data_IF_855325658754
#
_entry.id   IF_855325658754
#
_cell.length_a   1.000
_cell.length_b   1.000
_cell.length_c   1.000
_cell.angle_alpha   90.00
_cell.angle_beta   90.00
_cell.angle_gamma   90.00
#
_symmetry.space_group_name_H-M   'P 1'
#
loop_
_entity.id
_entity.type
_entity.pdbx_description
1 polymer ?
#
# COMPACT_ATOMS: atom_id res chain seq x y z
N UNK A 1 0.06 -16.69 -1.68
CA UNK A 1 0.22 -16.63 -3.31
C UNK A 1 0.28 -15.58 -4.22
N UNK A 2 -0.61 -15.37 -4.75
CA UNK A 2 -0.84 -14.28 -5.23
C UNK A 2 0.32 -12.72 -5.11
N UNK A 3 0.20 -12.82 -4.26
CA UNK A 3 1.06 -11.63 -3.78
C UNK A 3 2.87 -11.94 -3.51
N UNK A 4 2.69 -12.78 -3.14
CA UNK A 4 4.63 -13.61 -2.92
C UNK A 4 4.79 -14.29 -4.17
N UNK A 5 3.81 -14.73 -5.39
CA UNK A 5 4.37 -14.51 -6.91
C UNK A 5 4.86 -13.23 -7.54
N UNK A 6 3.98 -12.35 -7.30
CA UNK A 6 3.79 -10.75 -7.73
C UNK A 6 5.24 -9.95 -7.20
N UNK A 7 6.18 -10.45 -6.28
CA UNK A 7 6.95 -9.83 -5.43
C UNK A 7 6.43 -8.56 -4.87
N UNK A 8 5.07 -8.78 -4.44
CA UNK A 8 4.06 -7.30 -3.96
C UNK A 8 4.35 -6.83 -2.43
N UNK A 9 4.47 -5.75 -2.07
CA UNK A 9 4.39 -5.18 -0.51
C UNK A 9 3.12 -5.13 0.38
N UNK A 10 1.90 -5.39 -0.51
CA UNK A 10 0.64 -5.49 -0.33
C UNK A 10 0.06 -5.95 -1.59
N UNK A 11 -1.39 -6.56 -0.83
CA UNK A 11 -2.91 -6.84 -1.67
C UNK A 11 -4.06 -6.72 -0.99
N UNK A 12 -4.92 -6.26 -1.56
CA UNK A 12 -6.28 -5.75 -1.08
C UNK A 12 -7.07 -6.87 -1.66
N UNK A 13 -7.77 -7.69 -1.18
CA UNK A 13 -8.89 -8.73 -1.21
C UNK A 13 -10.05 -8.37 -3.15
N UNK A 14 -10.42 -6.93 -3.28
CA UNK A 14 -11.02 -6.37 -4.65
C UNK A 14 -10.40 -6.98 -5.74
N UNK A 15 -8.37 -6.85 -5.28
CA UNK A 15 -7.68 -6.63 -6.52
C UNK A 15 -7.63 -8.32 -7.09
N UNK A 16 -8.08 -9.18 -6.40
CA UNK A 16 -8.58 -10.88 -6.86
C UNK A 16 -10.02 -11.07 -6.91
N UNK A 17 -10.89 -10.00 -6.85
CA UNK A 17 -12.24 -10.29 -7.56
C UNK A 17 -13.01 -10.46 -5.89
N UNK A 18 -12.45 -10.17 -5.37
CA UNK A 18 -13.07 -10.29 -3.64
C UNK A 18 -13.81 -9.06 -3.23
N UNK A 19 -15.29 -9.00 -3.28
CA UNK A 19 -15.32 -7.88 -2.51
C UNK A 19 -15.41 -7.70 -1.18
N UNK A 20 -14.21 -8.10 0.23
CA UNK A 20 -14.28 -7.87 1.23
C UNK A 20 -13.16 -6.92 1.51
N UNK A 21 -13.57 -6.51 2.94
CA UNK A 21 -12.68 -5.58 3.45
C UNK A 21 -11.48 -6.31 3.97
N UNK A 22 -10.28 -6.92 3.02
CA UNK A 22 -8.97 -7.91 3.62
C UNK A 22 -8.34 -7.32 2.80
N UNK A 23 -6.88 -7.00 3.25
CA UNK A 23 -5.65 -6.86 3.07
C UNK A 23 -4.62 -7.53 3.99
N UNK A 24 -3.26 -7.96 2.79
CA UNK A 24 -2.44 -7.95 3.22
C UNK A 24 -1.38 -7.41 3.35
N UNK A 25 -0.41 -6.79 3.92
CA UNK A 25 0.52 -6.10 3.96
C UNK A 25 2.06 -6.62 4.27
N UNK A 26 3.24 -7.06 3.25
CA UNK A 26 4.48 -7.50 3.94
C UNK A 26 5.02 -5.68 5.01
N UNK A 27 5.40 -6.49 6.14
CA UNK A 27 6.24 -4.95 7.31
C UNK A 27 7.41 -5.27 6.95
N UNK A 28 8.31 -4.28 7.57
CA UNK A 28 9.80 -4.46 7.66
C UNK A 28 10.67 -5.47 8.10
N UNK A 29 9.68 -6.64 8.92
CA UNK A 29 10.85 -8.03 9.27
C UNK A 29 10.29 -8.68 8.03
N UNK A 30 10.20 -8.56 6.70
CA UNK A 30 9.22 -9.63 6.01
C UNK A 30 8.03 -10.60 6.15
N UNK A 31 6.95 -10.01 7.15
CA UNK A 31 6.29 -10.93 7.99
C UNK A 31 4.85 -10.44 7.30
N UNK A 32 3.84 -10.99 6.82
CA UNK A 32 2.56 -11.05 6.03
C UNK A 32 2.07 -10.45 7.40
N UNK A 33 1.49 -9.36 7.54
CA UNK A 33 -0.02 -8.65 8.10
C UNK A 33 -1.12 -8.77 7.63
N UNK A 34 -1.44 -10.05 8.30
CA UNK A 34 -3.50 -10.08 7.97
C UNK A 34 -4.33 -9.42 8.20
N UNK A 35 -4.94 -8.46 7.78
CA UNK A 35 -5.82 -7.21 8.28
C UNK A 35 -7.24 -7.68 7.32
N UNK A 36 -8.33 -8.25 8.51
CA UNK A 36 -9.81 -8.12 8.08
C UNK A 36 -10.54 -6.57 9.08
N UNK A 37 -10.91 -6.39 8.06
CA UNK A 37 -12.17 -5.04 8.74
C UNK A 37 -11.34 -4.12 8.99
N UNK A 38 -10.24 -3.09 8.14
CA UNK A 38 -9.02 -2.69 8.19
C UNK A 38 -9.68 -1.27 8.86
N UNK A 39 -9.22 -0.05 9.61
CA UNK A 39 -9.67 1.24 9.73
C UNK A 39 -8.79 1.98 10.12
N UNK A 40 -8.39 2.48 9.38
CA UNK A 40 -6.90 3.73 9.75
C UNK A 40 -7.71 4.54 10.92
N UNK A 41 -7.49 4.67 12.24
CA UNK A 41 -7.50 5.21 13.55
C UNK A 41 -6.99 6.36 13.58
N UNK A 42 -5.18 6.62 13.07
CA UNK A 42 -4.54 7.69 13.84
C UNK A 42 -3.39 7.45 12.53
N UNK A 43 -3.34 9.01 12.28
CA UNK A 43 -2.14 9.49 11.07
C UNK A 43 -1.36 10.51 11.77
N UNK A 44 0.01 10.72 11.29
CA UNK A 44 0.85 11.64 11.76
C UNK A 44 0.39 13.02 10.80
N UNK A 45 0.95 13.80 11.95
CA UNK A 45 1.06 15.33 10.68
C UNK A 45 2.18 14.96 9.48
N UNK A 46 3.16 14.33 10.10
CA UNK A 46 4.33 14.49 9.12
C UNK A 46 3.73 13.17 7.50
N UNK A 47 3.98 13.67 6.69
CA UNK A 47 3.68 13.54 5.36
C UNK A 47 5.15 12.80 4.96
N UNK A 48 5.23 12.07 3.65
CA UNK A 48 6.28 11.23 2.84
C UNK A 48 5.86 11.43 1.43
N UNK A 49 6.44 12.07 0.86
CA UNK A 49 6.69 11.46 -0.30
C UNK A 49 7.19 10.02 -1.17
N UNK A 50 6.82 9.85 -2.42
CA UNK A 50 7.35 8.39 -3.00
C UNK A 50 6.63 7.66 -3.69
N UNK A 51 7.67 6.95 -4.61
CA UNK A 51 6.76 6.17 -5.56
C UNK A 51 5.91 5.23 -5.19
N UNK A 52 4.49 4.88 -6.19
CA UNK A 52 3.89 3.98 -5.85
C UNK A 52 3.47 3.47 -6.99
N UNK A 53 3.73 1.67 -6.75
CA UNK A 53 3.02 0.97 -8.34
C UNK A 53 1.99 0.13 -7.58
N UNK A 54 1.42 -0.12 -8.32
CA UNK A 54 0.01 -1.37 -8.35
C UNK A 54 0.21 -2.36 -9.12
N UNK A 55 0.11 -3.63 -8.49
CA UNK A 55 -0.52 -5.18 -9.39
C UNK A 55 -1.90 -4.97 -10.47
N UNK A 56 -2.56 -3.66 -9.66
CA UNK A 56 -3.75 -3.11 -11.10
C UNK A 56 -3.50 -2.51 -11.96
N UNK A 57 -2.32 -1.96 -11.97
CA UNK A 57 -1.71 -0.87 -12.68
C UNK A 57 -0.02 -1.38 -13.35
N UNK A 58 -0.19 -2.40 -13.88
CA UNK A 58 0.99 -3.11 -14.27
C UNK A 58 2.09 -2.31 -15.11
N UNK A 59 3.24 -1.70 -14.76
CA UNK A 59 4.38 -1.24 -15.01
C UNK A 59 4.35 0.66 -15.19
N UNK A 60 3.24 0.84 -14.34
CA UNK A 60 3.18 2.78 -13.81
C UNK A 60 3.47 2.92 -12.43
N UNK A 61 4.16 3.86 -12.47
CA UNK A 61 4.22 4.49 -11.12
C UNK A 61 4.27 5.54 -10.83
N UNK A 62 3.71 6.89 -9.67
CA UNK A 62 3.52 7.63 -9.68
C UNK A 62 3.83 8.19 -8.19
N UNK A 63 4.28 9.72 -8.40
CA UNK A 63 4.89 10.22 -7.09
C UNK A 63 3.47 10.64 -6.02
N UNK A 64 3.14 10.11 -4.71
CA UNK A 64 2.20 10.30 -3.95
C UNK A 64 2.50 10.51 -2.34
N UNK A 65 1.64 11.52 -1.63
CA UNK A 65 2.14 11.87 -0.60
C UNK A 65 1.38 11.06 0.14
N UNK A 66 1.88 10.70 1.09
CA UNK A 66 1.21 9.60 2.62
C UNK A 66 1.93 10.09 3.49
N UNK A 67 1.10 9.91 4.93
CA UNK A 67 1.13 10.44 6.26
C UNK A 67 2.90 9.48 6.26
N UNK A 68 3.77 9.81 7.24
CA UNK A 68 4.77 9.20 7.44
C UNK A 68 4.42 7.81 8.51
N UNK A 69 3.40 7.97 9.05
CA UNK A 69 2.69 7.03 10.26
C UNK A 69 1.40 6.70 10.76
N UNK A 70 1.03 5.41 10.34
CA UNK A 70 -0.38 5.09 10.33
C UNK A 70 -0.36 4.08 11.37
N UNK A 71 -1.78 4.20 12.23
CA UNK A 71 -2.10 3.22 12.84
C UNK A 71 -3.61 2.85 12.65
N UNK A 72 -3.44 1.31 12.32
CA UNK A 72 -4.65 0.68 12.02
C UNK A 72 -5.13 -0.12 12.91
N UNK A 73 -6.67 -0.30 13.07
CA UNK A 73 -7.48 -1.32 13.56
C UNK A 73 -7.36 -2.28 12.67
N UNK A 74 -7.40 -3.25 12.73
CA UNK A 74 -8.45 -4.38 12.08
C UNK A 74 -8.31 -6.05 13.32
N UNK A 75 -9.18 -7.06 12.72
CA UNK A 75 -9.32 -8.32 13.29
C UNK A 75 -8.68 -9.26 12.67
N UNK A 76 -8.07 -10.11 13.37
CA UNK A 76 -7.29 -11.24 12.77
C UNK A 76 -8.58 -12.64 12.08
N UNK A 77 -7.73 -13.62 11.60
CA UNK A 77 -8.68 -14.48 11.17
C UNK A 77 -9.77 -15.15 12.05
N UNK A 78 -9.61 -14.90 13.43
CA UNK A 78 -10.67 -15.59 14.36
C UNK A 78 -11.75 -14.61 14.72
N UNK A 79 -11.46 -13.28 14.01
CA UNK A 79 -12.45 -11.81 14.71
C UNK A 79 -11.89 -11.18 15.78
N UNK A 80 -10.55 -11.79 16.46
CA UNK A 80 -10.11 -10.69 17.45
C UNK A 80 -9.73 -9.39 17.08
N UNK A 81 -9.98 -8.02 17.54
CA UNK A 81 -9.49 -7.13 17.07
C UNK A 81 -8.06 -6.93 18.11
N UNK A 82 -6.72 -6.57 16.61
CA UNK A 82 -5.98 -5.58 17.35
C UNK A 82 -5.53 -4.80 16.44
N UNK A 83 -4.75 -3.94 17.51
CA UNK A 83 -4.11 -2.41 16.60
C UNK A 83 -2.41 -3.28 16.05
N UNK A 84 -1.68 -1.98 15.15
CA UNK A 84 -0.55 -2.20 14.47
C UNK A 84 -0.15 -0.87 14.25
N UNK A 85 0.89 -0.72 14.37
CA UNK A 85 1.13 0.87 14.10
C UNK A 85 2.21 0.43 12.49
N UNK A 86 2.66 1.43 11.76
CA UNK A 86 3.34 1.04 10.23
C UNK A 86 4.20 2.61 10.25
N UNK A 87 5.28 2.82 9.80
CA UNK A 87 5.74 3.51 9.77
C UNK A 87 6.70 3.89 7.90
N UNK A 88 6.66 4.47 7.36
CA UNK A 88 8.05 4.74 6.34
C UNK A 88 6.59 3.97 5.07
N UNK A 89 7.60 2.57 4.13
CA UNK A 89 7.04 2.26 3.27
C UNK A 89 5.49 0.96 4.22
N UNK A 90 5.41 0.52 5.15
CA UNK A 90 4.17 0.41 5.94
C UNK A 90 3.29 1.34 6.03
N UNK A 91 3.60 2.24 6.72
CA UNK A 91 2.39 3.27 6.77
C UNK A 91 1.46 3.54 4.95
N UNK A 92 2.45 3.83 3.89
CA UNK A 92 2.31 3.70 2.54
C UNK A 92 1.61 2.62 2.13
N UNK A 93 2.18 1.28 2.34
CA UNK A 93 1.30 0.14 2.15
C UNK A 93 -0.51 -0.10 3.01
N UNK A 94 -0.22 0.26 4.21
CA UNK A 94 -1.70 0.61 4.78
C UNK A 94 -2.67 1.45 3.79
N UNK A 95 -2.03 2.75 3.75
CA UNK A 95 -2.89 3.84 2.96
C UNK A 95 -3.44 3.24 1.26
N UNK A 96 -2.47 2.52 0.96
CA UNK A 96 -2.60 2.02 -0.72
C UNK A 96 -3.25 0.93 -0.57
N UNK A 97 -3.25 -0.59 0.35
CA UNK A 97 -4.38 -1.22 0.27
C UNK A 97 -5.73 -0.95 0.41
N UNK A 98 -5.72 0.12 2.17
CA UNK A 98 -7.13 0.32 2.41
C UNK A 98 -7.81 1.57 1.52
N UNK A 99 -7.03 2.37 0.26
CA UNK A 99 -7.81 2.77 -0.92
C UNK A 99 -8.25 1.60 -1.45
N UNK A 100 -7.68 0.91 -1.75
CA UNK A 100 -8.66 -0.49 -2.98
C UNK A 100 -9.85 -0.90 -2.23
N UNK A 101 -10.01 -0.86 -0.70
CA UNK A 101 -11.27 -1.67 -0.25
C UNK A 101 -12.43 -0.47 -0.41
N UNK A 102 -11.72 0.88 -0.86
CA UNK A 102 -13.06 1.60 -0.57
C UNK A 102 -13.48 2.31 -2.51
N UNK A 103 -12.59 1.66 -3.26
CA UNK A 103 -12.14 1.21 -4.79
C UNK A 103 -11.43 2.97 -5.15
N UNK A 104 -10.51 3.34 -4.36
CA UNK A 104 -9.55 4.30 -4.86
C UNK A 104 -8.13 3.60 -5.66
N UNK A 105 -7.45 4.13 -6.11
CA UNK A 105 -6.12 3.83 -7.10
C UNK A 105 -5.38 4.74 -6.96
N UNK A 106 -4.11 4.61 -6.63
CA UNK A 106 -3.11 5.53 -6.10
C UNK A 106 -2.95 6.61 -7.78
N UNK A 107 -3.44 6.04 -8.82
CA UNK A 107 -3.54 7.10 -10.08
C UNK A 107 -3.99 8.19 -9.67
N UNK A 108 -5.39 8.34 -8.50
CA UNK A 108 -6.16 9.49 -8.55
C UNK A 108 -4.83 10.54 -7.70
N UNK A 109 -4.31 10.02 -7.18
CA UNK A 109 -3.69 10.97 -6.31
C UNK A 109 -2.29 11.20 -6.66
N UNK A 110 -1.57 11.47 -8.25
CA UNK A 110 -0.46 11.92 -8.41
C UNK A 110 -0.81 12.53 -9.75
N UNK A 111 0.27 13.49 -10.10
CA UNK A 111 0.08 14.67 -11.18
C UNK A 111 0.71 13.85 -12.80
N UNK A 112 1.47 12.58 -12.69
CA UNK A 112 1.84 12.80 -13.66
C UNK A 112 2.19 10.61 -13.43
N UNK A 113 2.19 9.73 -14.44
CA UNK A 113 2.46 8.36 -14.55
C UNK A 113 3.61 8.30 -15.09
N UNK A 114 4.96 7.75 -14.46
CA UNK A 114 5.98 6.97 -15.22
C UNK A 114 6.26 5.77 -15.45
N UNK A 115 6.53 5.63 -16.54
CA UNK A 115 7.26 4.04 -16.61
C UNK A 115 7.97 3.32 -15.89
N UNK A 116 8.21 2.58 -15.97
CA UNK A 116 10.00 2.04 -15.45
C UNK A 116 11.53 2.89 -16.47
N UNK A 117 10.76 2.57 -17.34
CA UNK A 117 12.35 3.12 -18.40
C UNK A 117 12.54 4.54 -18.02
N UNK A 118 11.72 5.35 -17.84
CA UNK A 118 11.42 6.82 -17.29
C UNK A 118 12.28 7.11 -16.10
N UNK A 119 11.62 6.15 -15.01
CA UNK A 119 12.08 6.23 -13.98
C UNK A 119 13.81 5.73 -13.98
N UNK A 120 14.01 4.46 -14.23
CA UNK A 120 15.32 4.13 -14.35
C UNK A 120 16.43 5.51 -14.96
N UNK A 121 15.94 5.83 -16.13
CA UNK A 121 16.72 7.41 -16.79
C UNK A 121 16.92 8.16 -15.57
N UNK A 122 15.91 8.89 -14.89
CA UNK A 122 15.75 9.79 -13.99
C UNK A 122 16.40 9.65 -13.24
N UNK A 123 16.63 8.12 -12.48
CA UNK A 123 17.54 7.86 -11.42
C UNK A 123 19.11 7.76 -12.19
N UNK A 124 19.50 7.21 -13.04
CA UNK A 124 20.46 7.60 -13.94
C UNK A 124 21.34 8.73 -14.01
N UNK A 125 20.43 10.36 -14.35
CA UNK A 125 20.66 11.60 -14.16
C UNK A 125 21.28 11.84 -12.94
N UNK A 126 20.39 11.40 -11.83
CA UNK A 126 20.65 11.95 -10.56
C UNK A 126 22.34 11.72 -9.66
N UNK A 127 22.48 10.38 -10.80
CA UNK A 127 24.20 10.19 -10.29
C UNK A 127 25.08 10.97 -10.72
#
# INVERSE_FOLDING_TARGET
ETLAHAHGAGLAAPQVGILRRCVIVVDANDQMLELVNPEIIWRSEETQDGLEGCLSVPGRWGEVERPARVRVRAQDRTGETFEVEGEEIVARCFCHELDHLDGHIFTELTDRLYTQQELDEMMEEEQ
#
